data_IF_124720996531
#
_entry.id   IF_124720996531
#
_cell.length_a   1.000
_cell.length_b   1.000
_cell.length_c   1.000
_cell.angle_alpha   90.00
_cell.angle_beta   90.00
_cell.angle_gamma   90.00
#
_symmetry.space_group_name_H-M   'P 1'
#
loop_
_entity.id
_entity.type
_entity.pdbx_description
1 polymer ?
#
# COMPACT_ATOMS: atom_id res chain seq x y z
N UNK A 1 -35.34 -42.58 -39.67
CA UNK A 1 -34.73 -43.84 -40.27
C UNK A 1 -33.71 -43.26 -38.84
N UNK A 2 -34.22 -43.38 -37.45
CA UNK A 2 -33.70 -44.69 -36.46
C UNK A 2 -32.29 -44.19 -36.39
N UNK A 3 -31.42 -44.36 -35.26
CA UNK A 3 -31.66 -44.90 -33.88
C UNK A 3 -30.89 -44.17 -32.93
N UNK A 4 -31.65 -44.10 -31.49
CA UNK A 4 -32.17 -44.83 -30.51
C UNK A 4 -30.82 -45.44 -30.15
N UNK A 5 -30.19 -45.04 -28.48
CA UNK A 5 -30.33 -45.87 -27.44
C UNK A 5 -29.54 -46.40 -26.86
N UNK A 6 -29.14 -45.80 -25.78
CA UNK A 6 -29.01 -46.39 -24.35
C UNK A 6 -27.47 -46.37 -23.78
N UNK A 7 -27.64 -45.71 -22.93
CA UNK A 7 -26.60 -46.47 -21.60
C UNK A 7 -27.62 -46.04 -20.37
N UNK A 8 -28.72 -46.98 -20.01
CA UNK A 8 -28.59 -46.87 -18.30
C UNK A 8 -27.68 -48.16 -17.85
N UNK A 9 -26.93 -47.57 -17.13
CA UNK A 9 -26.47 -48.77 -16.07
C UNK A 9 -26.21 -48.47 -14.34
N UNK A 10 -27.60 -49.50 -13.93
CA UNK A 10 -27.50 -48.80 -12.67
C UNK A 10 -26.63 -49.95 -11.76
N UNK A 11 -25.86 -49.38 -10.59
CA UNK A 11 -24.71 -50.15 -9.93
C UNK A 11 -25.23 -49.44 -8.58
N UNK A 12 -26.36 -50.19 -8.28
CA UNK A 12 -26.50 -50.12 -6.85
C UNK A 12 -25.42 -50.93 -5.68
N UNK A 13 -24.88 -50.43 -4.66
CA UNK A 13 -24.17 -50.54 -3.76
C UNK A 13 -24.60 -50.41 -2.46
N UNK A 14 -25.50 -51.37 -1.60
CA UNK A 14 -25.84 -50.50 -0.38
C UNK A 14 -24.61 -50.36 0.45
N UNK A 15 -24.13 -49.75 1.14
CA UNK A 15 -23.23 -49.84 2.04
C UNK A 15 -23.77 -48.77 3.90
N UNK A 16 -24.81 -49.06 4.88
CA UNK A 16 -24.85 -48.52 5.91
C UNK A 16 -23.63 -48.38 6.57
N UNK A 17 -23.23 -47.12 6.68
CA UNK A 17 -22.53 -46.67 7.61
C UNK A 17 -22.70 -45.49 8.00
N UNK A 18 -23.43 -45.62 9.51
CA UNK A 18 -23.93 -44.74 10.54
C UNK A 18 -22.45 -43.35 10.44
N UNK A 19 -23.07 -41.94 9.91
CA UNK A 19 -21.52 -41.03 10.51
C UNK A 19 -22.46 -39.92 10.11
N UNK A 20 -21.99 -38.97 10.89
CA UNK A 20 -22.42 -37.76 11.73
C UNK A 20 -22.51 -36.72 10.59
N UNK A 21 -21.94 -37.00 9.18
CA UNK A 21 -21.44 -36.08 8.70
C UNK A 21 -22.56 -35.15 6.82
N UNK A 22 -23.42 -36.18 7.09
CA UNK A 22 -23.66 -36.24 5.75
C UNK A 22 -25.08 -35.42 5.73
N UNK A 23 -25.02 -33.88 6.35
CA UNK A 23 -25.95 -33.08 6.18
C UNK A 23 -25.57 -32.27 5.37
N UNK A 24 -25.64 -31.74 4.08
CA UNK A 24 -25.41 -30.51 3.31
C UNK A 24 -25.25 -29.17 4.15
N UNK A 25 -24.67 -28.99 4.29
CA UNK A 25 -24.37 -27.68 4.78
C UNK A 25 -24.48 -26.44 4.00
N UNK A 26 -26.05 -25.81 3.77
CA UNK A 26 -26.24 -24.82 2.90
C UNK A 26 -25.34 -23.29 3.30
N UNK A 27 -25.32 -23.03 1.51
CA UNK A 27 -23.26 -21.66 2.10
C UNK A 27 -23.77 -21.00 2.60
N UNK A 28 -25.49 -20.72 2.77
CA UNK A 28 -25.93 -19.43 3.64
C UNK A 28 -25.48 -19.74 5.17
N UNK A 29 -25.73 -20.86 5.69
CA UNK A 29 -25.62 -21.16 6.60
C UNK A 29 -23.84 -21.41 7.79
N UNK A 30 -22.97 -21.88 6.66
CA UNK A 30 -21.93 -21.70 6.33
C UNK A 30 -21.15 -20.51 6.73
N UNK A 31 -21.46 -19.22 6.15
CA UNK A 31 -20.90 -17.61 6.30
C UNK A 31 -21.98 -17.48 7.65
N UNK A 32 -23.39 -17.37 8.21
CA UNK A 32 -22.94 -17.11 8.89
C UNK A 32 -22.70 -17.89 10.31
N UNK A 33 -22.46 -18.65 10.20
CA UNK A 33 -21.29 -19.40 11.62
C UNK A 33 -19.85 -19.14 11.53
N UNK A 34 -19.52 -18.79 10.39
CA UNK A 34 -18.27 -18.22 10.17
C UNK A 34 -17.87 -16.75 10.71
N UNK A 35 -18.94 -16.08 10.45
CA UNK A 35 -18.99 -14.34 11.19
C UNK A 35 -19.02 -14.51 12.59
N UNK A 36 -20.03 -15.30 12.82
CA UNK A 36 -20.18 -15.64 14.57
C UNK A 36 -18.56 -16.21 15.25
N UNK A 37 -17.61 -17.02 14.70
CA UNK A 37 -16.79 -17.24 15.22
C UNK A 37 -15.55 -16.52 14.94
N UNK A 38 -15.13 -15.93 13.88
CA UNK A 38 -14.81 -14.40 13.48
C UNK A 38 -14.73 -13.00 14.85
N UNK A 39 -15.81 -12.84 14.95
CA UNK A 39 -16.48 -11.74 15.90
C UNK A 39 -16.17 -12.03 17.70
N UNK A 40 -16.18 -13.39 17.65
CA UNK A 40 -15.94 -13.85 19.35
C UNK A 40 -13.83 -13.81 19.75
N UNK A 41 -13.15 -14.19 18.32
CA UNK A 41 -11.98 -13.77 18.57
C UNK A 41 -11.80 -12.33 18.78
N UNK A 42 -11.88 -11.57 18.23
CA UNK A 42 -11.39 -10.51 17.73
C UNK A 42 -11.80 -9.64 19.26
N UNK A 43 -12.89 -10.04 19.78
CA UNK A 43 -13.29 -9.21 21.32
C UNK A 43 -12.36 -9.66 22.75
N UNK A 44 -11.91 -10.64 22.40
CA UNK A 44 -10.96 -11.46 22.99
C UNK A 44 -9.28 -11.01 23.31
N UNK A 45 -9.08 -10.35 22.31
CA UNK A 45 -7.89 -9.35 21.93
C UNK A 45 -7.57 -8.01 22.39
N UNK A 46 -8.80 -7.06 23.34
CA UNK A 46 -8.94 -6.46 23.65
C UNK A 46 -8.24 -6.06 25.24
N UNK A 47 -8.16 -7.33 25.86
CA UNK A 47 -7.71 -7.38 27.07
C UNK A 47 -6.47 -8.05 27.97
N UNK A 48 -5.61 -7.13 27.59
CA UNK A 48 -4.51 -7.25 27.83
C UNK A 48 -3.29 -7.17 26.83
N UNK A 49 -2.00 -6.04 28.02
CA UNK A 49 -1.33 -5.25 27.42
C UNK A 49 -1.15 -4.34 26.52
N UNK A 50 -0.54 -3.13 26.66
CA UNK A 50 -0.71 -1.40 25.95
C UNK A 50 -0.53 -2.05 24.19
N UNK A 51 -1.39 -1.64 23.86
CA UNK A 51 -1.23 -1.42 22.33
C UNK A 51 -1.17 -0.55 21.78
N UNK A 52 0.37 -0.57 21.05
CA UNK A 52 0.60 0.14 20.40
C UNK A 52 -0.36 -0.13 18.79
N UNK A 53 -1.27 0.60 18.79
CA UNK A 53 -2.54 0.62 18.03
C UNK A 53 -1.86 1.03 16.37
N UNK A 54 -0.82 0.45 16.07
CA UNK A 54 -0.43 0.29 14.47
C UNK A 54 -1.38 -0.52 13.67
N UNK A 55 -2.60 0.31 13.76
CA UNK A 55 -3.53 0.18 12.50
C UNK A 55 -2.67 0.32 10.92
N UNK A 56 -2.23 -1.13 10.26
CA UNK A 56 -1.79 -1.07 9.34
C UNK A 56 -2.28 -1.12 8.38
N UNK A 57 -2.76 0.09 7.75
CA UNK A 57 -3.46 0.31 6.68
C UNK A 57 -2.53 -0.24 5.52
N UNK A 58 -3.18 -1.01 4.39
CA UNK A 58 -2.42 -1.77 3.48
C UNK A 58 -2.09 -0.70 2.50
N UNK A 59 -1.73 0.55 3.10
CA UNK A 59 -1.06 1.65 2.14
C UNK A 59 0.65 2.24 3.72
N UNK A 60 1.43 1.25 2.88
CA UNK A 60 2.56 1.40 4.23
C UNK A 60 2.97 3.12 4.69
N UNK A 61 2.90 2.94 6.00
CA UNK A 61 2.84 4.16 7.13
C UNK A 61 4.34 4.75 6.63
N UNK A 62 4.01 5.88 5.48
CA UNK A 62 5.18 6.94 5.38
C UNK A 62 5.94 7.74 6.41
N UNK A 63 5.75 7.40 7.64
CA UNK A 63 5.52 8.01 8.75
C UNK A 63 7.17 7.77 9.31
N UNK A 64 7.84 8.60 9.46
CA UNK A 64 9.62 8.55 10.02
C UNK A 64 10.37 9.55 10.33
N UNK A 65 11.43 9.59 10.68
CA UNK A 65 12.34 10.38 10.49
C UNK A 65 13.65 10.81 10.01
N UNK A 66 14.21 11.82 9.31
CA UNK A 66 15.29 11.87 8.31
C UNK A 66 16.61 12.68 9.16
N UNK A 67 17.34 12.36 9.00
CA UNK A 67 18.62 13.55 9.32
C UNK A 67 18.63 14.21 7.56
N UNK A 68 18.97 15.38 7.75
CA UNK A 68 19.12 16.16 6.81
C UNK A 68 20.99 16.16 6.00
N UNK A 69 21.51 15.83 7.24
CA UNK A 69 22.87 15.59 7.26
C UNK A 69 23.46 14.32 6.66
N UNK A 70 22.83 13.60 6.93
CA UNK A 70 23.09 12.06 5.89
C UNK A 70 22.51 12.27 4.33
N UNK A 71 22.15 13.53 4.01
CA UNK A 71 21.83 13.79 2.25
C UNK A 71 23.20 15.22 2.12
N UNK A 72 24.05 14.59 1.84
CA UNK A 72 24.76 15.70 0.76
C UNK A 72 24.07 16.69 -0.11
N UNK A 73 23.01 16.33 -1.08
CA UNK A 73 22.29 17.50 -1.91
C UNK A 73 21.25 18.17 -1.35
N UNK A 74 20.75 17.93 0.51
CA UNK A 74 19.94 18.83 0.91
C UNK A 74 20.81 19.97 1.33
N UNK A 75 22.14 19.93 1.68
CA UNK A 75 22.90 21.48 2.41
C UNK A 75 22.85 22.73 1.45
N UNK A 76 22.23 22.75 0.09
CA UNK A 76 21.65 23.86 -1.01
C UNK A 76 20.22 23.74 -0.57
N UNK A 77 19.70 25.26 -0.70
CA UNK A 77 18.39 25.44 -1.49
C UNK A 77 18.28 24.82 -2.81
N UNK A 78 17.15 24.31 -3.11
CA UNK A 78 16.78 23.44 -4.55
C UNK A 78 17.54 22.12 -4.47
N UNK A 79 18.73 21.80 -3.29
CA UNK A 79 18.84 20.36 -3.83
C UNK A 79 17.90 19.01 -3.47
N UNK A 80 17.83 18.37 -3.81
CA UNK A 80 16.93 17.17 -3.71
C UNK A 80 17.51 15.79 -3.69
N UNK A 81 16.64 15.16 -2.73
CA UNK A 81 17.45 14.09 -2.12
C UNK A 81 16.69 12.73 -2.62
N UNK A 82 16.51 11.42 -2.61
CA UNK A 82 15.94 10.85 -3.28
C UNK A 82 16.25 9.51 -2.17
N UNK A 83 15.42 8.85 -1.20
CA UNK A 83 15.51 7.85 -0.41
C UNK A 83 14.53 6.80 -0.17
N UNK A 84 14.09 6.03 0.53
CA UNK A 84 13.16 5.68 1.01
C UNK A 84 12.83 5.31 2.63
N UNK A 85 11.78 5.38 2.77
CA UNK A 85 10.94 5.61 4.00
C UNK A 85 10.14 4.63 4.60
N UNK A 86 10.26 3.58 4.98
CA UNK A 86 9.61 2.10 5.54
C UNK A 86 9.33 1.24 4.29
N UNK A 87 9.92 1.86 3.27
CA UNK A 87 9.96 0.68 1.91
C UNK A 87 9.07 1.25 1.16
N UNK A 88 8.71 3.13 0.89
CA UNK A 88 8.09 3.87 -0.04
C UNK A 88 9.22 4.51 -0.38
N UNK A 89 9.45 4.84 -1.66
CA UNK A 89 10.10 6.03 -2.62
C UNK A 89 9.63 7.42 -2.33
N UNK A 90 10.35 7.87 -1.63
CA UNK A 90 10.15 9.54 -1.50
C UNK A 90 11.56 10.29 -2.24
N UNK A 91 11.13 11.29 -2.11
CA UNK A 91 11.99 12.32 -2.71
C UNK A 91 11.80 13.72 -1.49
N UNK A 92 12.99 14.26 -0.88
CA UNK A 92 13.02 15.41 -0.19
C UNK A 92 13.50 16.38 -1.57
N UNK A 93 12.69 17.47 -1.11
CA UNK A 93 13.13 18.74 -2.15
C UNK A 93 13.97 19.68 -0.98
N UNK A 94 14.38 20.61 -0.71
CA UNK A 94 15.15 21.76 0.09
C UNK A 94 14.35 22.66 -0.31
N UNK A 95 13.26 23.42 0.23
CA UNK A 95 12.73 24.22 -0.50
C UNK A 95 13.28 26.09 -0.10
N UNK A 96 14.15 25.63 0.88
CA UNK A 96 14.38 26.91 1.69
C UNK A 96 15.25 26.87 2.68
N UNK A 97 16.20 27.84 3.13
CA UNK A 97 17.25 27.51 4.81
C UNK A 97 16.49 26.84 5.70
N UNK A 98 15.14 26.48 5.96
CA UNK A 98 14.58 26.17 6.84
C UNK A 98 13.04 25.13 6.46
N UNK A 99 13.33 25.30 5.41
CA UNK A 99 11.75 24.14 4.84
C UNK A 99 11.67 22.79 3.80
N UNK A 100 11.70 22.21 4.27
CA UNK A 100 11.18 20.81 3.20
C UNK A 100 10.09 20.59 3.10
N UNK A 101 10.03 19.93 1.22
CA UNK A 101 9.17 19.21 0.71
C UNK A 101 9.51 17.59 0.67
N UNK A 102 8.43 16.86 1.43
CA UNK A 102 8.61 15.49 0.88
C UNK A 102 7.80 15.02 -0.10
N UNK A 103 8.02 14.45 -1.27
CA UNK A 103 6.93 13.85 -2.45
C UNK A 103 7.14 12.73 -2.42
N UNK A 104 5.93 11.54 -2.28
CA UNK A 104 6.30 10.15 -2.94
C UNK A 104 7.11 10.24 -4.66
N UNK A 105 7.32 9.26 -4.53
CA UNK A 105 8.06 9.04 -5.86
C UNK A 105 7.53 7.73 -6.88
N UNK A 106 6.13 7.64 -5.74
CA UNK A 106 5.07 6.66 -6.95
C UNK A 106 4.37 7.34 -7.57
N UNK A 107 4.78 7.05 -9.22
CA UNK A 107 3.98 7.93 -10.18
C UNK A 107 2.06 7.95 -9.95
N UNK A 108 1.20 9.13 -10.17
CA UNK A 108 0.26 8.72 -9.99
C UNK A 108 -0.83 8.50 -11.04
N UNK A 109 -0.18 7.98 -12.34
CA UNK A 109 -0.38 7.07 -13.32
C UNK A 109 -0.57 5.27 -13.34
N UNK A 110 0.34 5.10 -12.58
CA UNK A 110 0.27 3.60 -12.74
C UNK A 110 1.54 2.69 -11.61
N UNK A 111 1.62 3.62 -10.63
CA UNK A 111 2.40 3.51 -9.42
C UNK A 111 4.12 3.19 -9.76
N UNK A 112 4.58 3.35 -10.92
CA UNK A 112 6.01 3.01 -10.94
C UNK A 112 6.69 4.53 -10.66
N UNK A 113 7.92 3.90 -9.83
CA UNK A 113 8.98 4.78 -9.46
C UNK A 113 9.19 5.63 -10.87
N UNK A 114 9.34 6.90 -9.81
CA UNK A 114 9.57 8.54 -10.70
C UNK A 114 11.14 8.51 -10.54
N UNK A 115 12.22 8.83 -11.45
CA UNK A 115 13.35 9.60 -11.42
C UNK A 115 13.38 10.64 -11.16
N UNK A 116 14.67 11.43 -10.51
CA UNK A 116 14.79 12.65 -10.50
C UNK A 116 15.36 12.96 -11.12
N UNK A 117 15.16 14.36 -11.80
CA UNK A 117 16.22 15.07 -13.06
C UNK A 117 16.62 16.20 -12.39
N UNK A 118 17.50 16.97 -12.79
CA UNK A 118 18.21 17.83 -12.93
C UNK A 118 16.99 19.46 -12.65
N UNK A 119 15.40 19.34 -13.32
CA UNK A 119 14.62 20.41 -12.97
C UNK A 119 13.38 19.92 -12.79
N UNK A 120 13.25 18.42 -11.91
CA UNK A 120 12.04 17.78 -11.38
C UNK A 120 12.28 16.72 -11.33
N UNK A 121 11.06 15.77 -11.51
CA UNK A 121 10.97 14.64 -12.02
C UNK A 121 10.47 14.26 -13.02
N UNK A 122 10.90 12.55 -13.52
CA UNK A 122 10.77 11.99 -14.82
C UNK A 122 9.80 10.68 -14.32
N UNK A 123 8.89 10.32 -15.16
CA UNK A 123 8.29 8.48 -14.90
C UNK A 123 9.03 8.08 -15.97
N UNK A 124 9.46 7.11 -15.83
CA UNK A 124 10.64 6.17 -17.31
C UNK A 124 9.47 5.56 -17.67
N UNK A 125 8.16 5.21 -17.20
CA UNK A 125 6.85 4.30 -17.71
C UNK A 125 6.36 4.76 -19.11
N UNK A 126 5.92 5.94 -18.87
CA UNK A 126 4.85 6.68 -19.76
C UNK A 126 5.40 7.96 -19.76
N UNK A 127 6.69 8.76 -19.51
CA UNK A 127 7.31 9.55 -19.77
C UNK A 127 6.75 11.33 -18.58
N UNK A 128 5.30 10.92 -17.78
CA UNK A 128 5.05 12.04 -17.29
C UNK A 128 5.94 13.04 -16.19
N UNK A 129 5.89 14.18 -16.64
CA UNK A 129 6.74 14.94 -15.84
C UNK A 129 6.56 16.32 -14.90
N UNK A 130 7.25 16.14 -13.57
CA UNK A 130 6.96 16.74 -13.28
C UNK A 130 8.16 17.73 -12.32
N UNK A 131 7.75 19.34 -12.05
CA UNK A 131 8.51 19.89 -11.31
C UNK A 131 9.16 19.41 -10.19
N UNK A 132 9.87 20.65 -8.97
CA UNK A 132 10.49 20.04 -8.17
C UNK A 132 9.30 20.10 -6.65
N UNK A 133 8.40 21.08 -7.39
CA UNK A 133 7.37 20.94 -6.35
C UNK A 133 6.33 19.71 -6.46
N UNK A 134 6.29 18.60 -7.28
CA UNK A 134 5.87 17.69 -7.39
C UNK A 134 4.39 17.73 -8.47
N UNK A 135 4.57 19.25 -9.04
CA UNK A 135 3.13 19.54 -10.32
C UNK A 135 3.32 19.24 -11.22
N UNK A 136 2.71 18.34 -12.06
CA UNK A 136 2.92 17.47 -13.47
C UNK A 136 3.13 18.68 -14.41
N UNK A 137 3.88 18.89 -15.45
CA UNK A 137 4.05 19.68 -16.11
C UNK A 137 4.36 19.50 -17.64
N UNK A 138 3.75 17.63 -17.82
CA UNK A 138 4.19 17.45 -18.99
C UNK A 138 3.87 15.91 -19.42
N UNK A 139 4.01 15.42 -20.22
CA UNK A 139 4.45 13.86 -21.07
C UNK A 139 2.70 13.10 -20.42
N UNK A 140 2.88 12.00 -20.34
CA UNK A 140 1.82 11.18 -19.70
C UNK A 140 0.94 12.02 -18.94
N UNK A 141 -0.35 12.74 -19.05
CA UNK A 141 -1.33 13.23 -18.60
C UNK A 141 -1.67 12.07 -16.89
N UNK A 142 -1.49 13.04 -16.04
CA UNK A 142 -1.69 12.63 -14.28
C UNK A 142 -2.20 13.66 -13.31
N UNK A 143 -1.94 13.36 -12.54
CA UNK A 143 -2.40 13.96 -11.13
C UNK A 143 -0.81 14.46 -10.71
N UNK A 144 -0.89 15.77 -10.00
CA UNK A 144 0.34 16.09 -9.00
C UNK A 144 1.02 14.34 -8.49
N UNK A 145 2.28 14.85 -8.15
CA UNK A 145 3.03 13.88 -7.35
C UNK A 145 2.08 14.10 -5.30
N UNK A 146 1.87 13.02 -4.90
CA UNK A 146 1.35 13.19 -3.32
C UNK A 146 2.66 13.64 -3.09
N UNK A 147 2.29 15.14 -2.06
CA UNK A 147 3.32 15.41 -0.96
C UNK A 147 2.63 14.67 0.53
N UNK A 148 3.58 14.62 1.51
CA UNK A 148 3.47 14.11 2.77
C UNK A 148 3.65 15.21 3.57
N UNK A 149 2.98 15.69 5.13
CA UNK A 149 3.26 15.93 5.95
C UNK A 149 4.67 16.44 6.44
N UNK A 150 5.39 17.37 6.33
CA UNK A 150 6.89 17.76 6.55
C UNK A 150 7.33 18.63 6.99
N UNK A 151 7.85 18.09 8.78
CA UNK A 151 8.10 19.13 9.51
C UNK A 151 9.97 19.18 10.37
N UNK A 152 10.79 19.89 10.39
CA UNK A 152 12.02 20.12 10.35
C UNK A 152 12.41 21.19 11.64
N UNK A 153 12.95 19.92 12.17
CA UNK A 153 14.02 20.64 13.73
C UNK A 153 14.94 20.80 13.39
N UNK A 154 15.21 22.33 13.21
CA UNK A 154 16.22 23.26 12.65
C UNK A 154 17.65 22.53 14.22
N UNK A 155 17.34 22.22 15.64
CA UNK A 155 18.34 22.07 16.60
C UNK A 155 18.54 20.63 16.34
N UNK A 156 17.84 19.86 15.69
CA UNK A 156 18.00 18.43 15.30
C UNK A 156 19.01 18.07 14.10
N UNK A 157 18.66 19.00 13.33
CA UNK A 157 18.93 18.41 11.84
C UNK A 157 17.55 17.53 11.36
N UNK A 158 16.56 17.02 12.17
CA UNK A 158 16.15 16.43 11.54
C UNK A 158 14.96 16.66 11.08
N UNK A 159 13.66 15.96 9.88
CA UNK A 159 13.22 16.15 9.52
C UNK A 159 11.75 14.80 9.82
N UNK A 160 10.77 15.40 9.80
CA UNK A 160 9.87 14.20 10.80
C UNK A 160 8.40 14.40 9.54
N UNK A 161 8.54 13.30 8.88
CA UNK A 161 7.22 12.31 7.91
C UNK A 161 6.41 11.84 8.30
N UNK A 162 5.43 12.09 8.04
CA UNK A 162 4.09 11.53 8.03
C UNK A 162 2.53 12.23 7.19
#
# INVERSE_FOLDING_TARGET
>A
MKNEEIYKTSCGCGAESSGLLARPIDRRKFVSLGAYAAAAAALAACAGAGADNTVTSPGGSTAGTVKISDYAALSAVGGVAVTSLNGTPIAIVRTSVSAFLTLSRVCPHQGTTVNATSTGFKCPNHGATFDTAGTWIGGQRTSNMRAYTTTYDAGSGTLTIG
#
